data_IF_152851768507
#
_entry.id   IF_152851768507
#
_cell.length_a   1.000
_cell.length_b   1.000
_cell.length_c   1.000
_cell.angle_alpha   90.00
_cell.angle_beta   90.00
_cell.angle_gamma   90.00
#
_symmetry.space_group_name_H-M   'P 1'
#
loop_
_entity.id
_entity.type
_entity.pdbx_description
1 polymer ?
#
# COMPACT_ATOMS: atom_id res chain seq x y z
N UNK A 1 32.96 39.51 16.88
CA UNK A 1 32.02 39.00 16.18
C UNK A 1 32.07 38.17 14.61
N UNK A 2 32.39 37.20 14.61
CA UNK A 2 32.51 36.24 13.62
C UNK A 2 30.80 35.48 12.90
N UNK A 3 30.62 36.13 11.94
CA UNK A 3 29.94 35.58 11.04
C UNK A 3 30.33 34.40 10.04
N UNK A 4 30.66 33.14 10.74
CA UNK A 4 30.50 32.27 10.10
C UNK A 4 29.65 31.20 9.36
N UNK A 5 29.40 31.87 7.83
CA UNK A 5 28.36 31.01 6.77
C UNK A 5 28.72 29.70 7.66
N UNK A 6 27.63 28.94 7.19
CA UNK A 6 28.23 27.37 7.31
C UNK A 6 28.59 26.80 6.06
N UNK A 7 29.26 25.73 6.11
CA UNK A 7 29.45 24.86 5.27
C UNK A 7 28.54 23.89 4.25
N UNK A 8 28.47 23.74 2.84
CA UNK A 8 27.51 23.57 2.35
C UNK A 8 27.42 21.98 2.64
N UNK A 9 28.37 21.26 3.13
CA UNK A 9 28.19 19.92 3.68
C UNK A 9 27.49 19.70 5.15
N UNK A 10 27.13 20.46 5.90
CA UNK A 10 26.20 20.78 7.13
C UNK A 10 25.11 20.88 6.44
N UNK A 11 24.64 20.77 5.43
CA UNK A 11 23.49 20.65 4.71
C UNK A 11 23.11 19.37 4.32
N UNK A 12 23.77 18.50 4.25
CA UNK A 12 23.85 17.15 4.00
C UNK A 12 22.90 16.73 4.63
N UNK A 13 21.71 16.82 5.32
CA UNK A 13 20.61 15.94 5.95
C UNK A 13 20.82 14.75 5.33
N UNK A 14 21.40 13.42 5.24
CA UNK A 14 20.93 11.52 5.08
C UNK A 14 19.54 12.05 5.21
N UNK A 15 18.76 11.98 4.25
CA UNK A 15 17.00 11.35 4.28
C UNK A 15 17.25 9.82 5.16
N UNK A 16 16.97 10.22 6.62
CA UNK A 16 17.05 8.57 7.26
C UNK A 16 16.33 7.69 6.81
N UNK A 17 16.88 6.48 6.76
CA UNK A 17 16.31 5.47 5.58
C UNK A 17 15.35 4.98 6.66
N UNK A 18 14.45 5.50 7.48
CA UNK A 18 13.42 5.61 7.87
C UNK A 18 12.16 5.27 6.72
N UNK A 19 12.04 3.72 6.84
CA UNK A 19 10.97 3.67 5.94
C UNK A 19 9.88 3.49 7.08
N UNK A 20 8.70 4.68 6.95
CA UNK A 20 7.77 4.90 8.14
C UNK A 20 6.67 3.69 7.84
N UNK A 21 7.04 3.35 9.68
CA UNK A 21 6.32 1.78 10.38
C UNK A 21 5.10 2.15 9.59
N UNK A 22 4.34 1.25 9.00
CA UNK A 22 3.25 0.77 8.73
C UNK A 22 2.43 -0.10 10.36
N UNK A 23 1.43 0.19 11.12
CA UNK A 23 0.80 0.09 11.78
C UNK A 23 -0.04 -0.83 10.98
N UNK A 24 -0.71 0.08 10.79
CA UNK A 24 -2.24 -0.68 9.45
C UNK A 24 -2.77 -0.75 7.90
N UNK A 25 -3.43 -1.20 7.21
CA UNK A 25 -2.89 -1.40 5.94
C UNK A 25 -4.58 -1.55 5.50
N UNK A 26 -5.19 -0.66 4.47
CA UNK A 26 -6.85 -1.16 4.50
C UNK A 26 -6.54 -1.33 3.13
N UNK A 27 -6.87 -2.67 2.34
CA UNK A 27 -7.39 -2.93 1.14
C UNK A 27 -8.93 -3.02 0.83
N UNK A 28 -9.30 -2.34 -0.87
CA UNK A 28 -10.30 -2.54 -1.43
C UNK A 28 -10.27 -3.33 -2.39
N UNK A 29 -10.65 -4.74 -2.88
CA UNK A 29 -10.35 -5.65 -3.81
C UNK A 29 -11.58 -5.45 -4.46
N UNK A 30 -11.79 -5.55 -5.86
CA UNK A 30 -12.87 -5.91 -6.70
C UNK A 30 -12.86 -6.13 -7.67
N UNK A 31 -13.66 -7.24 -8.20
CA UNK A 31 -13.57 -7.81 -9.80
C UNK A 31 -14.62 -6.59 -10.62
N UNK A 32 -14.66 -6.41 -12.09
CA UNK A 32 -15.17 -5.41 -12.77
C UNK A 32 -14.60 -5.53 -14.39
N UNK A 33 -15.49 -5.29 -15.07
CA UNK A 33 -14.81 -5.09 -16.76
C UNK A 33 -13.82 -3.74 -16.70
N UNK A 34 -12.85 -4.06 -17.59
CA UNK A 34 -12.35 -2.88 -18.00
C UNK A 34 -13.16 -1.72 -18.71
N UNK A 35 -12.41 -0.76 -18.18
CA UNK A 35 -12.50 0.85 -19.08
C UNK A 35 -12.10 0.40 -20.41
N UNK A 36 -12.28 0.86 -21.83
CA UNK A 36 -11.51 1.02 -23.03
C UNK A 36 -10.07 1.29 -22.39
N UNK A 37 -9.80 2.60 -21.99
CA UNK A 37 -8.72 2.87 -21.79
C UNK A 37 -7.65 1.18 -20.74
N UNK A 38 -8.36 0.93 -20.22
CA UNK A 38 -7.33 -0.11 -19.10
C UNK A 38 -7.80 -1.38 -20.07
N UNK A 39 -8.69 -1.70 -20.92
CA UNK A 39 -8.14 -2.80 -21.40
C UNK A 39 -7.17 -2.33 -22.53
N UNK A 40 -7.04 -1.74 -23.20
CA UNK A 40 -5.62 -0.82 -24.52
C UNK A 40 -4.62 -0.78 -23.10
N UNK A 41 -4.66 -0.47 -21.86
CA UNK A 41 -3.20 -0.33 -21.49
C UNK A 41 -2.95 -1.88 -20.81
N UNK A 42 -3.38 -2.77 -20.39
CA UNK A 42 -3.43 -4.12 -20.17
C UNK A 42 -3.50 -5.28 -21.63
N UNK A 43 -4.13 -4.59 -22.45
CA UNK A 43 -3.58 -5.38 -23.61
C UNK A 43 -4.73 -6.22 -23.61
N UNK A 44 -5.78 -6.22 -22.71
CA UNK A 44 -7.04 -7.85 -23.21
C UNK A 44 -7.97 -7.19 -23.49
N UNK A 45 -8.92 -8.74 -24.28
CA UNK A 45 -10.51 -8.06 -24.16
C UNK A 45 -11.20 -6.96 -23.23
N UNK A 46 -12.05 -6.31 -24.07
CA UNK A 46 -13.38 -5.42 -22.68
C UNK A 46 -14.14 -6.35 -22.05
N UNK A 47 -14.31 -7.79 -22.63
CA UNK A 47 -14.86 -8.86 -21.74
C UNK A 47 -14.25 -9.43 -20.98
N UNK A 48 -13.19 -9.11 -20.70
CA UNK A 48 -11.97 -9.64 -20.00
C UNK A 48 -12.47 -9.18 -18.51
N UNK A 49 -12.66 -9.65 -17.22
CA UNK A 49 -12.43 -8.97 -16.19
C UNK A 49 -11.08 -8.43 -15.60
N UNK A 50 -10.97 -7.52 -14.84
CA UNK A 50 -9.89 -7.03 -14.42
C UNK A 50 -10.01 -7.21 -12.65
N UNK A 51 -8.95 -7.58 -12.05
CA UNK A 51 -9.18 -7.19 -10.49
C UNK A 51 -8.25 -5.88 -10.12
N UNK A 52 -9.46 -5.21 -9.69
CA UNK A 52 -8.93 -3.73 -9.31
C UNK A 52 -8.40 -3.53 -7.47
N UNK A 53 -7.00 -3.19 -6.90
CA UNK A 53 -6.71 -2.92 -5.83
C UNK A 53 -6.43 -1.48 -5.24
N UNK A 54 -7.31 -0.88 -4.45
CA UNK A 54 -6.86 0.00 -3.53
C UNK A 54 -6.77 -0.10 -2.54
N UNK A 55 -5.42 0.51 -2.24
CA UNK A 55 -4.69 0.25 -0.76
C UNK A 55 -4.08 1.54 0.12
N UNK A 56 -4.51 1.47 1.15
CA UNK A 56 -3.48 2.77 2.00
C UNK A 56 -3.06 2.06 2.97
N UNK A 57 -1.54 3.07 3.65
CA UNK A 57 -1.52 2.23 4.85
C UNK A 57 -0.73 3.14 5.09
N UNK A 58 -1.19 3.05 6.69
CA UNK A 58 -1.39 4.31 7.70
C UNK A 58 -0.17 3.97 9.18
N UNK A 59 0.45 4.87 9.19
CA UNK A 59 1.70 4.90 10.25
C UNK A 59 0.78 4.74 12.02
N UNK A 60 1.43 4.28 13.10
CA UNK A 60 0.42 4.46 14.22
C UNK A 60 0.26 5.75 14.50
N UNK A 61 0.46 6.88 14.11
CA UNK A 61 0.03 7.95 14.66
C UNK A 61 -1.69 8.28 13.57
N UNK A 62 -1.87 7.45 12.47
CA UNK A 62 -2.69 7.49 11.56
C UNK A 62 -2.39 8.22 10.44
N UNK A 63 -1.36 8.34 9.72
CA UNK A 63 -0.45 9.19 9.16
C UNK A 63 -0.62 8.30 7.38
N UNK A 64 -1.27 8.73 6.59
CA UNK A 64 -1.25 7.84 5.43
C UNK A 64 0.49 8.05 4.90
N UNK A 65 1.01 6.54 4.53
CA UNK A 65 2.93 6.53 4.59
C UNK A 65 2.91 5.59 3.24
N UNK A 66 1.34 5.20 2.42
CA UNK A 66 1.57 4.71 1.18
C UNK A 66 0.10 4.39 0.73
N UNK A 67 0.15 5.14 -0.17
CA UNK A 67 -1.33 4.75 -1.28
C UNK A 67 -0.97 4.22 -2.82
N UNK A 68 -1.87 3.24 -2.93
CA UNK A 68 -1.59 2.25 -4.41
C UNK A 68 -3.23 2.24 -5.01
N UNK A 69 -3.05 2.74 -6.16
CA UNK A 69 -4.26 1.99 -7.06
C UNK A 69 -3.66 0.82 -8.33
N UNK A 70 -3.92 0.05 -8.37
CA UNK A 70 -3.93 -0.90 -8.42
C UNK A 70 -4.66 -1.93 -9.87
N UNK A 71 -5.18 -2.11 -10.97
CA UNK A 71 -5.58 -2.58 -12.46
C UNK A 71 -4.78 -3.91 -13.40
N UNK A 72 -4.78 -4.88 -12.47
CA UNK A 72 -4.57 -6.05 -12.63
C UNK A 72 -5.51 -6.91 -14.04
N UNK A 73 -5.35 -7.72 -14.98
CA UNK A 73 -5.59 -9.24 -15.84
C UNK A 73 -6.56 -10.02 -14.55
N UNK A 74 -7.48 -9.95 -14.81
CA UNK A 74 -8.01 -11.31 -13.62
C UNK A 74 -8.07 -12.20 -13.90
N UNK A 75 -7.32 -13.08 -15.30
CA UNK A 75 -7.00 -13.95 -15.69
C UNK A 75 -5.40 -14.32 -15.30
N UNK A 76 -4.33 -13.20 -15.10
CA UNK A 76 -3.41 -13.76 -15.06
C UNK A 76 -2.73 -12.96 -13.52
N UNK A 77 -3.57 -12.89 -13.06
CA UNK A 77 -3.77 -12.29 -11.26
C UNK A 77 -4.10 -12.69 -10.20
N UNK A 78 -4.19 -12.84 -9.46
CA UNK A 78 -4.65 -13.52 -7.86
C UNK A 78 -4.59 -13.20 -6.91
N UNK A 79 -5.53 -12.87 -5.81
CA UNK A 79 -5.52 -12.23 -4.63
C UNK A 79 -5.66 -13.42 -3.52
N UNK A 80 -4.33 -13.70 -2.75
CA UNK A 80 -4.23 -14.69 -1.35
C UNK A 80 -3.90 -14.00 0.01
N UNK A 81 -5.12 -14.03 0.63
CA UNK A 81 -5.44 -13.05 2.28
C UNK A 81 -4.95 -14.44 2.67
N UNK A 82 -4.81 -13.97 4.06
CA UNK A 82 -4.09 -15.20 5.04
C UNK A 82 -4.75 -14.34 6.17
N UNK A 83 -5.78 -14.67 6.93
CA UNK A 83 -5.62 -14.49 8.41
C UNK A 83 -5.15 -15.07 9.06
N UNK A 84 -4.89 -14.41 10.00
CA UNK A 84 -4.62 -15.00 11.46
C UNK A 84 -5.24 -14.87 12.55
N UNK A 85 -5.67 -16.68 12.93
CA UNK A 85 -7.06 -16.37 14.29
C UNK A 85 -5.82 -16.23 15.61
N UNK A 86 -6.03 -15.06 16.06
CA UNK A 86 -5.74 -15.53 17.41
C UNK A 86 -6.49 -16.13 18.11
N UNK A 87 -5.55 -16.83 18.59
CA UNK A 87 -6.83 -17.80 19.72
C UNK A 87 -6.18 -17.02 20.87
N UNK A 88 -6.93 -16.25 21.59
CA UNK A 88 -7.02 -15.77 22.91
C UNK A 88 -8.14 -17.02 23.57
N UNK A 89 -7.62 -17.74 24.42
CA UNK A 89 -8.32 -18.73 25.25
C UNK A 89 -8.92 -18.52 25.95
N UNK A 90 -10.45 -18.31 25.80
CA UNK A 90 -11.31 -18.10 26.43
C UNK A 90 -10.78 -19.29 27.72
N UNK A 91 -10.20 -18.01 28.94
CA UNK A 91 -10.27 -19.26 30.56
C UNK A 91 -11.59 -18.95 30.59
N UNK A 92 -12.63 -19.84 30.97
CA UNK A 92 -13.55 -20.16 31.43
C UNK A 92 -13.48 -19.79 33.04
N UNK A 93 -13.71 -18.57 33.45
CA UNK A 93 -13.44 -18.17 35.30
C UNK A 93 -14.56 -19.80 35.44
N UNK A 94 -14.71 -20.34 35.87
CA UNK A 94 -14.86 -21.30 36.97
C UNK A 94 -13.69 -22.10 38.06
#
# INVERSE_FOLDING_TARGET
>A
MGSGTPSPEQIAVSPPDHRPQVAEVQERLSARLPTQEGASALRISTSLAVLSLTRVATDATGIVVEAALLVLPGDRADALFTTRLNTEERTPSA
#
